data_IF_942075962035
#
_entry.id   IF_942075962035
#
_cell.length_a   1.000
_cell.length_b   1.000
_cell.length_c   1.000
_cell.angle_alpha   90.00
_cell.angle_beta   90.00
_cell.angle_gamma   90.00
#
_symmetry.space_group_name_H-M   'P 1'
#
loop_
_entity.id
_entity.type
_entity.pdbx_description
1 polymer ?
#
# COMPACT_ATOMS: atom_id res chain seq x y z
N UNK A 1 -58.53 24.22 21.48
CA UNK A 1 -58.75 22.76 21.01
C UNK A 1 -59.31 22.38 20.03
N UNK A 2 -58.37 20.96 19.40
CA UNK A 2 -57.31 20.67 19.55
C UNK A 2 -56.61 20.97 18.79
N UNK A 3 -55.01 21.03 18.72
CA UNK A 3 -53.94 21.15 17.74
C UNK A 3 -53.17 19.78 16.96
N UNK A 4 -53.77 19.35 16.24
CA UNK A 4 -53.71 17.61 14.89
C UNK A 4 -51.58 18.34 15.08
N UNK A 5 -50.68 17.61 15.20
CA UNK A 5 -49.53 17.74 15.13
C UNK A 5 -49.06 16.41 14.14
N UNK A 6 -48.68 17.06 13.22
CA UNK A 6 -48.34 16.46 12.36
C UNK A 6 -47.23 15.53 12.04
N UNK A 7 -47.23 14.27 13.03
CA UNK A 7 -45.81 13.23 12.61
C UNK A 7 -44.96 13.21 11.70
N UNK A 8 -44.17 13.74 11.83
CA UNK A 8 -42.63 13.44 10.80
C UNK A 8 -42.13 12.22 11.24
N UNK A 9 -42.35 11.57 10.25
CA UNK A 9 -41.62 9.82 10.56
C UNK A 9 -40.33 9.98 10.19
N UNK A 10 -39.59 10.63 10.93
CA UNK A 10 -37.99 10.53 11.23
C UNK A 10 -37.71 9.13 10.80
N UNK A 11 -37.76 8.48 9.21
CA UNK A 11 -36.82 7.63 9.02
C UNK A 11 -35.50 7.36 9.56
N UNK A 12 -35.55 6.92 10.70
CA UNK A 12 -34.12 6.04 11.38
C UNK A 12 -33.47 5.57 10.89
N UNK A 13 -33.07 5.86 9.33
CA UNK A 13 -31.71 4.76 9.05
C UNK A 13 -30.47 4.62 9.92
N UNK A 14 -30.52 3.29 10.73
CA UNK A 14 -29.65 2.86 11.70
C UNK A 14 -28.12 2.56 10.41
N UNK A 15 -27.22 2.44 10.49
CA UNK A 15 -25.78 2.85 9.62
C UNK A 15 -26.01 1.31 8.70
N UNK A 16 -26.21 1.71 7.44
CA UNK A 16 -26.28 0.91 6.42
C UNK A 16 -24.78 0.20 6.85
N UNK A 17 -25.57 -1.74 6.70
CA UNK A 17 -24.40 -2.15 6.82
C UNK A 17 -23.47 -2.21 5.54
N UNK A 18 -22.54 -1.92 5.31
CA UNK A 18 -21.73 -1.89 4.02
C UNK A 18 -20.74 -3.37 3.95
N UNK A 19 -21.20 -4.28 3.67
CA UNK A 19 -20.38 -5.27 2.50
C UNK A 19 -18.80 -4.69 1.94
N UNK A 20 -18.06 -5.34 3.08
CA UNK A 20 -16.58 -4.91 2.18
C UNK A 20 -16.34 -3.33 2.54
N UNK A 21 -16.76 -3.07 3.97
CA UNK A 21 -16.33 -1.08 3.57
C UNK A 21 -16.58 -0.63 2.05
N UNK A 22 -17.92 -0.57 1.17
CA UNK A 22 -18.31 -0.29 -0.14
C UNK A 22 -18.71 0.90 0.55
N UNK A 23 -18.26 2.36 -0.48
CA UNK A 23 -18.60 3.55 0.21
C UNK A 23 -18.12 4.28 1.36
N UNK A 24 -17.09 3.55 2.30
CA UNK A 24 -17.08 3.91 3.64
C UNK A 24 -15.18 4.65 3.31
N UNK A 25 -15.33 5.64 4.38
CA UNK A 25 -14.18 6.16 3.63
C UNK A 25 -13.45 5.69 5.38
N UNK A 26 -12.19 4.61 5.11
CA UNK A 26 -12.06 3.95 6.46
C UNK A 26 -10.17 5.13 6.62
N UNK A 27 -10.16 6.12 6.00
CA UNK A 27 -8.79 6.82 6.31
C UNK A 27 -8.63 8.16 5.35
N UNK A 28 -7.79 8.83 5.76
CA UNK A 28 -6.96 9.65 4.71
C UNK A 28 -5.04 9.24 4.25
N UNK A 29 -5.42 9.38 3.07
CA UNK A 29 -3.69 9.23 2.53
C UNK A 29 -3.62 10.03 1.68
N UNK A 30 -2.18 10.49 1.45
CA UNK A 30 -1.45 11.54 1.13
C UNK A 30 -0.78 11.05 -0.43
N UNK A 31 -0.84 9.05 -0.39
CA UNK A 31 0.16 8.39 -1.58
C UNK A 31 -0.90 8.13 -2.62
N UNK A 32 -1.74 8.47 -3.23
CA UNK A 32 -2.46 7.86 -4.23
C UNK A 32 -4.17 8.17 -4.40
N UNK A 33 -4.23 8.62 -5.20
CA UNK A 33 -5.40 9.18 -5.76
C UNK A 33 -5.94 7.95 -6.87
N UNK A 34 -6.96 7.50 -6.67
CA UNK A 34 -7.75 6.50 -8.17
C UNK A 34 -8.69 7.28 -8.12
N UNK A 35 -9.14 7.62 -9.28
CA UNK A 35 -10.28 8.07 -9.98
C UNK A 35 -10.68 7.28 -11.06
N UNK A 36 -12.40 7.45 -11.57
CA UNK A 36 -12.26 6.43 -12.62
C UNK A 36 -12.46 7.65 -13.54
N UNK A 37 -12.05 8.77 -13.47
CA UNK A 37 -12.80 9.84 -14.77
C UNK A 37 -11.41 10.13 -14.94
N UNK A 38 -10.71 11.08 -15.67
CA UNK A 38 -9.83 11.25 -17.04
C UNK A 38 -8.19 11.05 -15.99
N UNK A 39 -7.88 11.72 -14.71
CA UNK A 39 -7.03 11.32 -14.08
C UNK A 39 -6.88 10.01 -13.64
N UNK A 40 -7.27 8.83 -14.10
CA UNK A 40 -7.17 7.62 -13.75
C UNK A 40 -6.37 7.01 -12.20
N UNK A 41 -5.53 6.47 -12.19
CA UNK A 41 -4.14 6.43 -10.99
C UNK A 41 -2.94 7.55 -10.85
N UNK A 42 -3.39 8.24 -10.11
CA UNK A 42 -2.08 9.48 -9.34
C UNK A 42 -0.79 9.22 -8.28
N UNK A 43 -0.10 8.89 -8.35
CA UNK A 43 0.82 8.56 -6.92
C UNK A 43 1.76 10.15 -6.70
N UNK A 44 0.95 10.67 -5.56
CA UNK A 44 1.68 11.64 -4.95
C UNK A 44 1.22 13.03 -5.57
N UNK A 45 0.36 12.69 -6.32
CA UNK A 45 0.21 14.00 -7.72
C UNK A 45 0.35 13.68 -8.92
N UNK A 46 1.48 12.89 -9.10
CA UNK A 46 2.19 12.32 -10.23
C UNK A 46 1.57 11.49 -11.51
N UNK A 47 0.45 11.31 -12.19
CA UNK A 47 -0.32 10.51 -13.26
C UNK A 47 1.25 9.41 -13.47
N UNK A 48 0.60 7.93 -13.11
CA UNK A 48 1.27 6.66 -13.20
C UNK A 48 1.96 6.35 -14.75
N UNK A 49 1.16 7.17 -15.73
CA UNK A 49 2.01 6.68 -17.20
C UNK A 49 2.63 7.72 -17.34
N UNK A 50 3.41 8.74 -16.85
CA UNK A 50 4.64 9.36 -16.80
C UNK A 50 5.66 8.99 -16.16
N UNK A 51 5.11 8.74 -14.56
CA UNK A 51 5.71 7.62 -14.01
C UNK A 51 6.76 6.52 -14.80
N UNK A 52 5.61 5.95 -15.59
CA UNK A 52 6.23 4.30 -15.86
C UNK A 52 6.77 4.33 -17.18
N UNK A 53 7.03 5.80 -17.94
CA UNK A 53 7.52 6.22 -18.70
C UNK A 53 8.74 6.82 -18.93
N UNK A 54 9.14 7.36 -17.76
CA UNK A 54 10.16 8.43 -17.02
C UNK A 54 10.75 8.42 -16.35
N UNK A 55 10.36 7.57 -15.22
CA UNK A 55 11.31 7.43 -13.93
C UNK A 55 11.61 5.61 -13.57
N UNK A 56 12.31 5.26 -12.62
CA UNK A 56 12.50 3.89 -12.28
C UNK A 56 11.61 3.80 -11.25
N UNK A 57 12.14 2.30 -10.88
CA UNK A 57 11.15 1.41 -9.57
C UNK A 57 11.55 2.42 -8.37
N UNK A 58 13.09 2.66 -8.28
CA UNK A 58 13.67 3.26 -6.80
C UNK A 58 13.06 4.65 -6.85
N UNK A 59 13.19 5.69 -8.05
CA UNK A 59 12.39 6.71 -7.84
C UNK A 59 11.19 6.85 -7.29
N UNK A 60 10.03 6.16 -8.54
CA UNK A 60 8.74 5.95 -7.44
C UNK A 60 8.65 5.63 -6.19
N UNK A 61 9.69 4.34 -5.80
CA UNK A 61 9.66 3.91 -4.23
C UNK A 61 10.07 5.03 -3.48
N UNK A 62 11.28 6.04 -3.86
CA UNK A 62 11.68 7.10 -2.89
C UNK A 62 9.73 7.90 -2.58
N UNK A 63 9.16 8.64 -3.78
CA UNK A 63 8.49 9.27 -4.15
C UNK A 63 7.78 8.44 -3.34
N UNK A 64 7.01 7.33 -3.39
CA UNK A 64 5.84 7.37 -2.44
C UNK A 64 5.77 7.21 -1.13
N UNK A 65 7.67 6.78 -0.82
CA UNK A 65 7.63 6.73 0.82
C UNK A 65 8.35 8.44 1.72
N UNK A 66 9.05 9.17 0.86
CA UNK A 66 9.39 10.48 0.91
C UNK A 66 8.46 11.60 0.81
N UNK A 67 7.84 11.45 -0.20
CA UNK A 67 7.08 12.38 -0.76
C UNK A 67 7.07 13.47 -1.75
N UNK A 68 8.26 13.37 -2.84
CA UNK A 68 9.23 14.15 -3.60
C UNK A 68 9.52 13.09 -4.43
N UNK A 69 10.00 13.36 -5.55
CA UNK A 69 10.65 12.66 -6.97
C UNK A 69 12.44 13.01 -6.09
N UNK A 70 13.31 11.72 -5.55
CA UNK A 70 14.40 12.46 -5.55
C UNK A 70 15.64 13.15 -6.13
N UNK A 71 16.54 13.94 -6.02
CA UNK A 71 17.29 14.15 -6.38
C UNK A 71 18.76 13.45 -6.95
N UNK A 72 19.75 13.86 -7.50
CA UNK A 72 20.56 12.58 -7.90
C UNK A 72 21.62 11.86 -6.53
N UNK A 73 21.42 13.13 -5.97
CA UNK A 73 22.79 12.31 -5.15
C UNK A 73 21.30 11.64 -3.49
N UNK A 74 20.11 12.14 -3.54
CA UNK A 74 19.43 11.18 -2.90
C UNK A 74 18.84 9.58 -3.46
N UNK A 75 18.66 10.07 -4.75
CA UNK A 75 18.75 8.72 -5.88
C UNK A 75 19.89 7.15 -5.20
N UNK A 76 20.96 8.53 -5.52
CA UNK A 76 21.96 7.55 -5.35
C UNK A 76 22.42 6.67 -3.23
N UNK A 77 22.02 7.38 -2.90
CA UNK A 77 22.28 7.33 -1.17
C UNK A 77 21.20 6.10 -0.93
N UNK A 78 19.67 6.23 -1.61
CA UNK A 78 18.60 5.61 -1.57
C UNK A 78 18.84 3.84 -2.19
N UNK A 79 19.45 4.07 -3.51
CA UNK A 79 19.76 3.06 -3.86
C UNK A 79 21.25 2.23 -3.39
N UNK A 80 21.81 3.13 -2.38
CA UNK A 80 23.04 1.95 -1.86
C UNK A 80 22.50 1.51 -0.66
N UNK A 81 21.51 2.10 0.17
CA UNK A 81 20.63 1.32 1.08
C UNK A 81 20.54 0.22 0.91
N UNK A 82 19.20 0.46 -0.39
CA UNK A 82 18.63 -1.21 -0.92
C UNK A 82 19.46 -1.93 -1.04
N UNK A 83 20.80 -1.52 -2.01
CA UNK A 83 21.67 -3.06 -2.14
C UNK A 83 22.20 -3.10 -1.06
N UNK A 84 22.57 -2.45 0.21
CA UNK A 84 22.90 -2.95 1.39
C UNK A 84 22.23 -3.83 2.24
N UNK A 85 21.07 -3.57 2.51
CA UNK A 85 19.77 -4.63 2.53
C UNK A 85 19.65 -5.65 2.06
N UNK A 86 19.29 -5.44 0.73
CA UNK A 86 19.22 -6.58 -0.31
C UNK A 86 19.68 -8.58 -0.14
N UNK A 87 20.69 -8.40 1.12
CA UNK A 87 21.35 -9.52 1.60
C UNK A 87 20.12 -10.53 2.32
N UNK A 88 19.83 -12.01 1.89
CA UNK A 88 19.03 -12.40 2.48
C UNK A 88 19.88 -13.22 3.81
N UNK A 89 19.10 -13.45 4.98
CA UNK A 89 19.84 -13.89 6.10
C UNK A 89 19.68 -15.20 6.20
N UNK A 90 21.00 -16.08 6.66
CA UNK A 90 21.20 -17.46 6.54
C UNK A 90 20.08 -18.44 6.94
N UNK A 91 19.07 -17.83 7.70
CA UNK A 91 17.59 -18.25 8.48
C UNK A 91 16.88 -18.60 6.84
N UNK A 92 16.64 -17.29 6.18
CA UNK A 92 16.25 -17.54 5.46
C UNK A 92 15.68 -18.67 4.07
N UNK A 93 17.96 -18.69 3.63
CA UNK A 93 18.61 -19.30 2.67
C UNK A 93 18.29 -20.85 3.49
N UNK A 94 18.05 -21.11 4.63
CA UNK A 94 17.54 -22.65 4.68
C UNK A 94 15.98 -22.40 4.40
N UNK A 95 15.52 -21.72 5.09
CA UNK A 95 13.85 -22.36 5.01
C UNK A 95 13.56 -21.87 3.03
N UNK A 96 14.62 -21.69 2.13
CA UNK A 96 14.12 -21.51 0.85
C UNK A 96 14.46 -22.88 0.32
N UNK A 97 15.96 -23.07 0.72
CA UNK A 97 16.33 -24.85 0.48
C UNK A 97 15.37 -25.94 1.44
N UNK A 98 15.19 -25.89 2.08
CA UNK A 98 14.04 -26.99 2.38
C UNK A 98 12.43 -27.11 2.07
N UNK A 99 11.84 -25.67 1.62
CA UNK A 99 11.11 -26.01 1.01
C UNK A 99 10.80 -26.60 0.14
N UNK A 100 9.70 -27.50 -0.33
CA UNK A 100 9.44 -28.28 -1.35
C UNK A 100 9.02 -27.61 -2.79
N UNK A 101 9.85 -27.39 -3.92
CA UNK A 101 10.04 -27.07 -5.29
C UNK A 101 7.98 -27.13 -5.83
N UNK A 102 7.10 -27.73 -5.15
CA UNK A 102 5.77 -27.84 -5.70
C UNK A 102 4.67 -27.13 -4.15
N UNK A 103 5.48 -26.39 -3.57
CA UNK A 103 4.38 -25.41 -2.71
C UNK A 103 4.34 -24.00 -3.21
N UNK A 104 2.92 -23.67 -3.11
CA UNK A 104 2.77 -22.20 -4.09
C UNK A 104 3.74 -20.82 -3.33
N UNK A 105 4.02 -20.18 -4.56
CA UNK A 105 5.17 -18.89 -4.50
C UNK A 105 4.35 -17.98 -3.03
N UNK A 106 3.25 -17.77 -3.31
CA UNK A 106 2.29 -16.83 -2.31
C UNK A 106 3.01 -17.42 -0.81
N UNK A 107 2.57 -18.63 -0.27
CA UNK A 107 2.96 -18.98 0.55
C UNK A 107 4.58 -19.49 1.36
N UNK A 108 5.14 -19.27 0.20
CA UNK A 108 6.69 -19.06 0.68
C UNK A 108 7.32 -17.98 0.63
N UNK A 109 6.70 -16.85 0.21
CA UNK A 109 6.84 -15.36 0.19
C UNK A 109 6.12 -14.74 1.57
N UNK A 110 4.61 -15.00 2.13
CA UNK A 110 4.16 -15.05 3.41
C UNK A 110 5.00 -15.59 4.50
N UNK A 111 5.57 -16.51 4.25
CA UNK A 111 6.47 -17.57 5.87
C UNK A 111 7.85 -16.99 5.59
N UNK A 112 8.12 -16.63 4.25
CA UNK A 112 9.96 -15.44 4.42
C UNK A 112 9.55 -14.70 4.80
N UNK A 113 8.48 -13.15 4.84
CA UNK A 113 8.49 -12.26 4.73
C UNK A 113 8.09 -12.60 6.73
N UNK A 114 7.29 -13.53 7.29
CA UNK A 114 6.81 -13.37 9.00
C UNK A 114 8.16 -14.26 9.46
N UNK A 115 9.55 -14.98 8.66
CA UNK A 115 10.50 -14.79 9.46
C UNK A 115 11.52 -14.32 9.54
N UNK A 116 12.05 -13.21 8.21
CA UNK A 116 12.24 -12.02 8.38
C UNK A 116 12.30 -11.16 9.48
N UNK A 117 10.70 -11.05 10.03
CA UNK A 117 10.21 -9.88 11.43
C UNK A 117 10.81 -11.19 12.28
N UNK A 118 10.78 -12.36 12.51
CA UNK A 118 12.31 -12.74 13.96
C UNK A 118 13.51 -12.74 13.73
N UNK A 119 13.86 -12.41 12.69
CA UNK A 119 15.32 -11.53 12.79
C UNK A 119 15.64 -10.32 12.82
N UNK A 120 15.02 -9.54 12.61
CA UNK A 120 14.87 -8.28 12.40
C UNK A 120 15.33 -7.75 13.94
N UNK A 121 16.73 -7.18 13.93
CA UNK A 121 16.74 -6.33 15.05
C UNK A 121 16.43 -4.88 15.34
N UNK A 122 15.67 -4.57 16.49
CA UNK A 122 15.29 -3.09 16.33
C UNK A 122 16.37 -1.79 16.25
#
# INVERSE_FOLDING_TARGET
>A
MAMSESLVTESRVGPVYSHGLEGVIAGESALCLVDEGEAGLLYRGYPIRELAEHSTFEEVAYLLLFGHLPNQKELSEFSADLMENAVLPPLLEVFLGAVPSSSHPMDIVRTGVSLLGMVDAD
#
